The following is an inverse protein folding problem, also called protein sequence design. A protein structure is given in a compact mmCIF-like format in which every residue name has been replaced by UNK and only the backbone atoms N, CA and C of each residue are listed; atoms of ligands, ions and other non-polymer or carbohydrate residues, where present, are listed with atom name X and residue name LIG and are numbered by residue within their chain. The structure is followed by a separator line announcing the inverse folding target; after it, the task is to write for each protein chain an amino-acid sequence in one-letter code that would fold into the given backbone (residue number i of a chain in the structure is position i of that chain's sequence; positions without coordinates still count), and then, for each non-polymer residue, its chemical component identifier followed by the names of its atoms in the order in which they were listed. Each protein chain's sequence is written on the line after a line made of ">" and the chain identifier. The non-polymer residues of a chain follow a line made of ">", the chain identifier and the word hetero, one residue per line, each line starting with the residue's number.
data_IF_344221443497
#
_entry.id   IF_344221443497
#
_cell.length_a   1.000
_cell.length_b   1.000
_cell.length_c   1.000
_cell.angle_alpha   90.00
_cell.angle_beta   90.00
_cell.angle_gamma   90.00
#
_symmetry.space_group_name_H-M   'P 1'
#
loop_
_entity.id
_entity.type
_entity.pdbx_description
1 polymer ?
#
# COMPACT_ATOMS: atom_id res chain seq x y z
N UNK A 1 -2.27 -13.96 6.25
CA UNK A 1 -1.81 -13.64 4.49
C UNK A 1 -1.80 -12.50 4.59
N UNK A 2 -1.52 -11.56 3.81
CA UNK A 2 -1.41 -9.93 3.39
C UNK A 2 -1.12 -9.69 1.92
N UNK A 3 -2.61 -8.94 1.21
CA UNK A 3 -2.53 -8.92 0.28
C UNK A 3 -1.71 -7.41 -0.21
N UNK A 4 -0.93 -7.31 -0.90
CA UNK A 4 -0.23 -5.93 -1.37
C UNK A 4 -0.85 -5.50 -2.43
N UNK A 5 -1.25 -4.13 -2.37
CA UNK A 5 -1.90 -2.81 -3.40
C UNK A 5 -0.43 -2.10 -3.58
N UNK A 6 -0.75 -1.63 -4.72
CA UNK A 6 0.31 -0.48 -5.09
C UNK A 6 -0.36 0.83 -3.83
N UNK A 7 0.27 1.67 -3.57
CA UNK A 7 0.42 2.49 -2.90
C UNK A 7 0.11 4.23 -3.39
N UNK A 8 -0.17 3.98 -4.87
CA UNK A 8 -0.84 4.90 -5.68
C UNK A 8 -2.36 4.36 -6.04
N UNK A 9 -2.56 3.53 -5.59
CA UNK A 9 -3.80 2.69 -5.56
C UNK A 9 -4.57 2.37 -7.31
N UNK A 10 -3.50 2.22 -7.84
CA UNK A 10 -3.53 1.52 -9.34
C UNK A 10 -4.42 0.01 -9.17
N UNK A 11 -4.68 -0.63 -10.39
CA UNK A 11 -4.81 -2.07 -10.20
C UNK A 11 -6.56 -2.40 -10.22
N UNK A 12 -7.12 -3.42 -10.01
CA UNK A 12 -7.77 -4.36 -9.67
C UNK A 12 -8.48 -4.34 -8.20
N UNK A 13 -8.37 -3.31 -7.65
CA UNK A 13 -8.35 -3.38 -5.85
C UNK A 13 -10.03 -3.92 -5.00
N UNK A 14 -10.93 -3.41 -5.87
CA UNK A 14 -12.14 -3.95 -5.87
C UNK A 14 -12.28 -5.51 -6.01
N UNK A 15 -12.18 -6.03 -6.98
CA UNK A 15 -12.37 -7.15 -7.96
C UNK A 15 -11.28 -8.16 -6.47
N UNK A 16 -10.20 -7.76 -6.30
CA UNK A 16 -9.50 -8.78 -5.91
C UNK A 16 -9.73 -9.04 -4.08
N UNK A 17 -10.52 -7.76 -3.72
CA UNK A 17 -10.86 -7.83 -2.24
C UNK A 17 -12.02 -8.97 -2.62
N UNK A 18 -13.35 -8.58 -3.39
CA UNK A 18 -14.32 -9.23 -3.46
C UNK A 18 -13.65 -10.84 -3.22
N UNK A 19 -12.73 -11.15 -4.47
CA UNK A 19 -12.68 -12.85 -4.61
C UNK A 19 -12.22 -13.25 -3.06
N UNK A 20 -10.71 -12.39 -1.96
CA UNK A 20 -11.04 -13.24 -1.23
C UNK A 20 -12.20 -13.26 -0.11
N UNK A 21 -13.03 -12.15 -0.31
CA UNK A 21 -14.75 -12.53 0.84
C UNK A 21 -15.10 -13.45 0.23
N UNK A 22 -15.28 -13.74 -1.22
CA UNK A 22 -16.16 -15.08 -1.68
C UNK A 22 -15.90 -16.06 -0.93
N UNK A 23 -14.43 -16.02 -0.89
CA UNK A 23 -13.59 -17.72 -0.64
C UNK A 23 -13.55 -17.67 0.84
N UNK A 24 -14.31 -16.83 1.65
CA UNK A 24 -14.42 -16.65 3.26
C UNK A 24 -12.85 -16.65 3.38
N UNK A 25 -12.15 -16.32 2.89
CA UNK A 25 -10.25 -16.08 3.48
C UNK A 25 -10.61 -15.08 4.76
N UNK A 26 -11.35 -14.29 5.45
CA UNK A 26 -11.84 -13.18 6.11
C UNK A 26 -12.85 -13.13 6.52
N UNK A 27 -13.70 -12.42 7.24
CA UNK A 27 -14.46 -12.09 7.95
C UNK A 27 -15.07 -10.29 7.43
N UNK A 28 -13.50 -10.10 7.31
CA UNK A 28 -13.78 -8.11 6.83
C UNK A 28 -11.81 -8.28 6.66
N UNK A 29 -12.04 -7.09 5.94
CA UNK A 29 -11.02 -6.51 4.90
C UNK A 29 -10.56 -5.20 5.26
N UNK A 30 -9.33 -4.74 6.03
CA UNK A 30 -8.51 -3.72 6.10
C UNK A 30 -8.13 -3.11 4.88
N UNK A 31 -8.68 -2.05 4.43
CA UNK A 31 -7.86 -1.54 3.37
C UNK A 31 -7.14 -0.06 3.29
N UNK A 32 -5.71 -0.39 3.57
CA UNK A 32 -4.85 0.83 4.26
C UNK A 32 -3.54 0.78 3.15
N UNK A 33 -3.90 1.79 2.29
CA UNK A 33 -2.68 1.99 1.41
C UNK A 33 -1.76 2.58 1.84
N UNK A 34 -2.14 3.46 2.93
CA UNK A 34 -1.07 4.76 3.40
C UNK A 34 0.38 3.89 3.35
N UNK A 35 1.45 4.74 2.66
CA UNK A 35 2.57 4.58 2.97
C UNK A 35 3.44 6.15 3.27
N UNK A 36 3.16 6.37 4.43
CA UNK A 36 3.98 7.91 4.83
C UNK A 36 4.96 8.60 4.44
N UNK A 37 6.14 7.40 4.73
CA UNK A 37 7.16 7.86 4.25
C UNK A 37 7.68 8.40 2.61
N UNK A 38 6.73 7.76 2.03
CA UNK A 38 6.62 8.24 0.48
C UNK A 38 5.59 9.58 0.16
N UNK A 39 5.08 10.21 1.11
CA UNK A 39 3.97 11.24 1.43
C UNK A 39 2.90 10.53 0.88
N UNK A 40 2.51 9.57 0.84
CA UNK A 40 1.20 8.53 0.61
C UNK A 40 0.07 8.74 1.41
N UNK A 41 -0.60 8.95 1.89
CA UNK A 41 -1.72 9.11 3.27
C UNK A 41 -2.64 9.07 2.88
N UNK A 42 -4.19 8.80 3.80
CA UNK A 42 -5.33 8.64 3.67
C UNK A 42 -5.95 9.08 5.05
N UNK A 43 -6.84 10.13 4.58
CA UNK A 43 -7.11 11.36 5.48
C UNK A 43 -9.08 11.28 5.13
N UNK A 44 -9.51 11.24 5.74
CA UNK A 44 -11.41 11.35 5.77
C UNK A 44 -11.51 10.29 4.20
N UNK A 45 -11.14 9.13 4.31
CA UNK A 45 -10.97 8.24 2.97
C UNK A 45 -10.27 9.19 1.97
N UNK A 46 -10.03 10.27 1.95
CA UNK A 46 -8.96 10.82 0.53
C UNK A 46 -7.87 10.10 0.89
N UNK A 47 -7.04 9.61 -0.73
CA UNK A 47 -6.12 9.20 -0.36
C UNK A 47 -5.33 10.67 -1.24
N UNK A 48 -3.62 10.97 -0.53
CA UNK A 48 -3.48 11.83 -1.30
C UNK A 48 -2.00 11.40 -1.87
N UNK A 49 -1.06 11.54 -2.72
CA UNK A 49 0.14 11.80 -2.99
C UNK A 49 0.64 13.03 -3.27
N UNK A 50 1.92 13.15 -2.64
CA UNK A 50 2.47 14.63 -2.01
C UNK A 50 1.46 15.63 -1.12
N UNK A 51 0.91 15.09 -0.95
CA UNK A 51 -0.31 16.34 -0.66
C UNK A 51 -1.65 16.62 -1.41
N UNK A 52 -1.20 15.98 -2.37
CA UNK A 52 -2.68 16.60 -3.90
C UNK A 52 -3.31 14.81 -4.07
N UNK A 53 -4.21 15.56 -4.05
CA UNK A 53 -5.72 13.75 -4.27
C UNK A 53 -4.96 12.93 -5.33
N UNK A 54 -4.96 11.51 -5.32
CA UNK A 54 -4.08 10.52 -5.84
C UNK A 54 -4.62 10.82 -7.61
N UNK A 55 -6.25 11.19 -8.28
CA UNK A 55 -7.15 11.25 -8.80
C UNK A 55 -6.60 12.67 -10.00
N UNK A 56 -5.70 13.39 -9.31
CA UNK A 56 -4.88 14.57 -9.85
C UNK A 56 -3.81 14.25 -9.51
N UNK A 57 -2.97 13.26 -9.84
CA UNK A 57 -1.87 12.82 -10.14
C UNK A 57 -1.16 12.13 -11.17
N UNK A 58 -0.13 12.47 -11.69
CA UNK A 58 0.53 11.76 -12.77
C UNK A 58 0.32 9.91 -12.69
N UNK A 59 -0.05 9.95 -11.45
CA UNK A 59 -0.33 8.19 -11.44
C UNK A 59 -1.96 7.78 -11.96
N UNK A 60 -2.78 8.78 -12.34
CA UNK A 60 -3.94 8.98 -12.20
C UNK A 60 -4.22 9.01 -13.85
N UNK A 61 -2.91 9.26 -14.94
CA UNK A 61 -3.16 9.20 -16.25
C UNK A 61 -2.89 7.20 -16.65
N UNK A 62 -3.93 7.19 -17.82
CA UNK A 62 -4.46 5.66 -18.55
C UNK A 62 -5.31 4.50 -17.66
N UNK A 63 -5.78 4.70 -16.39
CA UNK A 63 -6.75 4.31 -15.47
C UNK A 63 -7.43 4.45 -14.89
N UNK A 64 -8.59 4.05 -15.28
CA UNK A 64 -9.55 4.92 -15.24
C UNK A 64 -10.02 5.08 -13.60
N UNK A 65 -10.22 3.44 -12.58
CA UNK A 65 -10.31 3.77 -11.20
C UNK A 65 -8.86 4.70 -10.57
N UNK A 66 -7.79 4.91 -11.65
CA UNK A 66 -7.13 6.06 -10.18
C UNK A 66 -7.44 7.47 -10.61
N UNK A 67 -8.73 8.10 -11.64
CA UNK A 67 -8.95 9.08 -10.80
C UNK A 67 -10.07 9.24 -9.74
N UNK A 68 -10.60 8.10 -9.49
CA UNK A 68 -11.43 8.64 -7.85
C UNK A 68 -10.11 8.62 -6.55
N UNK A 69 -10.34 9.94 -5.90
CA UNK A 69 -9.64 10.20 -4.88
C UNK A 69 -9.91 9.79 -3.48
N UNK A 70 -11.58 9.65 -3.26
CA UNK A 70 -11.80 9.22 -2.19
C UNK A 70 -12.29 7.80 -2.44
N UNK A 71 -11.41 7.04 -1.13
CA UNK A 71 -10.85 5.38 -1.65
C UNK A 71 -12.41 4.37 -1.22
N UNK A 72 -13.34 4.84 -0.23
CA UNK A 72 -14.71 4.09 -0.16
C UNK A 72 -15.50 3.95 -1.40
N UNK A 73 -15.52 5.34 -1.88
CA UNK A 73 -16.21 5.25 -3.66
C UNK A 73 -15.33 4.56 -4.52
N UNK A 74 -14.04 4.84 -4.69
CA UNK A 74 -12.94 3.82 -5.59
C UNK A 74 -13.54 2.75 -5.45
N UNK A 75 -13.70 1.75 -4.06
CA UNK A 75 -14.41 0.51 -3.52
C UNK A 75 -15.73 0.16 -4.02
N UNK A 76 -16.26 1.10 -3.79
CA UNK A 76 -18.11 0.24 -3.73
C UNK A 76 -18.51 0.58 -5.33
N UNK A 77 -17.40 1.09 -6.06
CA UNK A 77 -17.99 1.49 -7.54
C UNK A 77 -17.66 -0.23 -8.82
N UNK A 78 -17.30 -1.38 -7.88
CA UNK A 78 -17.19 -2.10 -8.49
C UNK A 78 -16.69 -3.59 -7.00
N UNK A 79 -17.29 -3.20 -6.09
CA UNK A 79 -17.31 -4.14 -5.29
C UNK A 79 -18.65 -4.51 -4.70
N UNK A 80 -19.02 -5.60 -4.58
CA UNK A 80 -20.65 -6.33 -4.12
C UNK A 80 -20.49 -6.00 -2.68
N UNK A 81 -19.86 -5.89 -1.68
CA UNK A 81 -19.24 -5.77 -0.41
C UNK A 81 -19.65 -4.63 0.17
N UNK A 82 -20.45 -4.32 1.16
CA UNK A 82 -20.35 -3.10 1.67
C UNK A 82 -18.78 -2.42 2.33
N UNK A 83 -18.90 -0.95 1.98
CA UNK A 83 -17.72 -0.54 2.19
C UNK A 83 -17.99 0.71 3.95
N UNK A 84 -17.13 0.75 4.57
CA UNK A 84 -16.76 1.51 5.86
C UNK A 84 -15.48 2.77 5.88
N UNK A 85 -15.58 3.59 6.38
CA UNK A 85 -14.17 3.88 6.77
C UNK A 85 -14.11 3.72 8.27
N UNK A 86 -12.85 3.92 9.11
CA UNK A 86 -12.04 4.05 9.40
C UNK A 86 -11.45 4.96 10.03
N UNK A 87 -12.17 6.74 10.16
CA UNK A 87 -11.64 7.54 10.32
C UNK A 87 -10.31 7.97 11.06
N UNK A 88 -9.73 8.89 10.89
CA UNK A 88 -8.50 9.22 11.80
C UNK A 88 -8.68 9.57 13.48
N UNK A 89 -9.84 9.71 13.17
CA UNK A 89 -9.80 10.19 15.19
C UNK A 89 -10.22 8.99 15.72
N UNK A 90 -10.45 7.81 15.48
CA UNK A 90 -10.92 6.67 15.79
C UNK A 90 -9.53 5.95 15.87
N UNK A 91 -8.96 6.20 15.03
CA UNK A 91 -7.24 5.38 14.57
C UNK A 91 -6.66 6.35 15.75
N UNK A 92 -6.37 7.76 15.75
CA UNK A 92 -5.38 8.55 16.74
C UNK A 92 -6.03 7.95 18.01
N UNK A 93 -7.31 7.67 18.84
CA UNK A 93 -7.46 7.35 19.99
C UNK A 93 -7.25 5.83 20.28
N UNK A 94 -6.52 4.94 19.45
CA UNK A 94 -6.09 3.63 19.99
C UNK A 94 -6.92 3.05 19.13
N UNK A 95 -6.12 1.14 19.48
CA UNK A 95 -6.30 0.31 18.87
C UNK A 95 -7.57 -0.20 19.65
N UNK A 96 -7.72 -0.29 21.19
CA UNK A 96 -9.29 -0.64 21.78
C UNK A 96 -10.18 -0.21 20.90
N UNK A 97 -10.38 1.73 20.70
CA UNK A 97 -11.80 2.59 20.16
C UNK A 97 -11.66 2.12 19.03
N UNK A 98 -10.37 1.66 18.14
CA UNK A 98 -10.68 1.07 16.66
C UNK A 98 -11.20 0.10 16.83
N UNK A 99 -11.18 -1.42 17.41
CA UNK A 99 -11.59 -2.91 17.39
C UNK A 99 -12.82 -2.21 17.96
N UNK A 100 -13.62 -1.71 18.53
CA UNK A 100 -14.81 -1.28 19.05
C UNK A 100 -15.32 -0.38 17.44
N UNK A 101 -14.68 0.24 17.35
CA UNK A 101 -15.34 0.89 15.76
C UNK A 101 -15.63 -0.36 14.92
N UNK A 102 -14.42 -0.56 14.34
CA UNK A 102 -14.50 -1.64 13.39
C UNK A 102 -15.54 -2.91 13.84
N UNK A 103 -15.86 -3.18 15.05
CA UNK A 103 -16.83 -4.24 15.43
C UNK A 103 -18.35 -3.72 14.80
N UNK A 104 -18.20 -2.44 15.20
CA UNK A 104 -19.66 -1.99 15.26
C UNK A 104 -20.29 -1.49 13.60
N UNK A 105 -19.01 -1.64 12.81
CA UNK A 105 -19.40 -1.80 11.47
C UNK A 105 -19.38 -3.11 10.59
N UNK A 106 -18.82 -3.81 11.32
CA UNK A 106 -18.77 -4.94 10.71
C UNK A 106 -20.36 -5.64 10.92
N UNK A 107 -21.15 -5.01 12.33
CA UNK A 107 -22.46 -5.81 12.79
C UNK A 107 -23.24 -4.94 12.05
N UNK A 108 -22.83 -3.71 11.64
CA UNK A 108 -24.24 -3.00 10.51
C UNK A 108 -23.84 -3.36 9.20
N UNK A 109 -23.16 -4.98 8.77
CA UNK A 109 -22.85 -5.18 7.35
C UNK A 109 -21.51 -5.33 6.80
N UNK A 110 -20.89 -4.13 7.48
CA UNK A 110 -19.60 -3.44 6.51
C UNK A 110 -18.18 -5.03 6.52
N UNK A 111 -18.24 -5.20 4.91
CA UNK A 111 -16.89 -6.13 4.85
C UNK A 111 -15.42 -5.86 4.32
N UNK A 112 -15.59 -4.44 4.20
CA UNK A 112 -14.29 -3.29 3.35
C UNK A 112 -14.23 -2.31 4.73
N UNK A 113 -13.16 -1.99 5.76
CA UNK A 113 -13.33 -1.26 5.84
C UNK A 113 -11.77 -0.43 5.61
N UNK A 114 -12.12 1.04 5.32
CA UNK A 114 -10.87 2.06 4.86
C UNK A 114 -10.51 2.74 5.55
N UNK A 115 -9.28 2.37 5.68
CA UNK A 115 -8.18 2.84 7.35
C UNK A 115 -7.91 4.10 6.92
N UNK A 116 -7.81 5.43 7.23
CA UNK A 116 -7.29 6.44 7.33
C UNK A 116 -5.55 6.10 8.32
N UNK A 117 -4.62 6.63 7.50
CA UNK A 117 -3.60 6.62 7.90
C UNK A 117 -2.47 8.00 7.65
N UNK A 118 -2.00 9.06 8.36
CA UNK A 118 -0.88 9.74 8.11
C UNK A 118 0.17 9.87 8.38
N UNK A 119 0.50 8.98 9.86
CA UNK A 119 1.61 8.39 9.85
C UNK A 119 2.18 6.88 10.11
N UNK A 120 3.22 6.67 10.50
CA UNK A 120 3.50 4.70 10.99
C UNK A 120 3.18 4.93 12.23
N UNK A 121 2.97 5.46 13.25
CA UNK A 121 2.23 5.18 13.93
C UNK A 121 0.50 5.18 13.93
N UNK A 122 -0.25 5.97 13.28
CA UNK A 122 -1.35 5.09 12.90
C UNK A 122 -1.79 3.83 12.09
N UNK A 123 -0.40 3.41 11.49
CA UNK A 123 -0.26 2.28 10.72
C UNK A 123 0.05 1.10 12.07
N UNK A 124 0.61 1.53 12.71
CA UNK A 124 1.05 0.31 14.25
C UNK A 124 -0.26 0.24 14.63
N UNK A 125 -1.30 1.89 14.84
CA UNK A 125 -2.31 1.09 15.82
C UNK A 125 -3.13 0.28 14.67
N UNK A 126 -3.75 0.43 13.55
CA UNK A 126 -4.09 -0.62 13.08
C UNK A 126 -4.08 -1.67 12.49
N UNK A 127 -2.27 -2.09 13.13
CA UNK A 127 -1.59 -3.36 13.19
C UNK A 127 -1.72 -4.12 14.33
N UNK A 128 -2.04 -3.28 15.60
CA UNK A 128 -2.61 -3.87 16.78
C UNK A 128 -4.23 -3.99 16.92
N UNK A 129 -4.66 -3.89 16.25
CA UNK A 129 -6.43 -3.44 16.10
C UNK A 129 -6.59 -4.98 15.61
N UNK A 130 -5.73 -4.74 14.38
CA UNK A 130 -5.98 -6.54 13.36
C UNK A 130 -5.80 -8.16 14.39
N UNK A 131 -4.36 -7.48 14.85
CA UNK A 131 -4.07 -8.50 15.57
C UNK A 131 -4.73 -8.89 17.06
N UNK A 132 -6.00 -8.47 17.65
CA UNK A 132 -6.40 -7.93 18.76
C UNK A 132 -7.72 -8.57 18.45
N UNK A 133 -8.85 -7.82 17.53
CA UNK A 133 -9.97 -7.95 17.55
C UNK A 133 -10.23 -9.77 17.09
N UNK A 134 -11.31 -9.89 17.52
CA UNK A 134 -11.94 -11.22 16.80
C UNK A 134 -12.39 -11.76 15.89
N UNK A 135 -12.26 -11.06 14.88
CA UNK A 135 -12.49 -11.50 13.79
C UNK A 135 -10.92 -11.86 12.51
N UNK A 136 -11.49 -12.39 11.79
CA UNK A 136 -10.98 -12.83 10.51
C UNK A 136 -10.23 -11.98 10.09
N UNK A 137 -9.45 -10.84 10.14
CA UNK A 137 -9.27 -9.92 8.96
C UNK A 137 -8.04 -10.36 7.87
N UNK A 138 -8.57 -9.43 7.22
CA UNK A 138 -7.03 -10.03 6.07
C UNK A 138 -6.72 -8.18 5.78
N UNK A 139 -5.63 -7.63 6.11
CA UNK A 139 -4.84 -6.99 5.86
C UNK A 139 -4.77 -6.82 4.20
N UNK A 140 -5.04 -5.47 3.97
CA UNK A 140 -5.08 -5.40 2.46
C UNK A 140 -4.17 -4.09 2.41
N UNK A 141 -2.91 -4.05 1.73
CA UNK A 141 -2.60 -2.73 2.10
C UNK A 141 -1.03 -2.45 1.02
N UNK A 142 -0.71 -1.29 1.36
CA UNK A 142 1.10 -1.16 0.54
C UNK A 142 2.45 -1.55 1.53
N UNK A 143 3.13 -0.75 1.38
CA UNK A 143 4.61 -1.14 1.70
C UNK A 143 4.44 -0.94 3.47
N UNK A 144 3.77 0.52 3.59
CA UNK A 144 3.20 1.05 4.80
C UNK A 144 3.19 0.48 5.75
N UNK A 145 1.69 -0.07 5.76
CA UNK A 145 1.60 -1.35 6.97
C UNK A 145 1.95 -2.57 6.42
N UNK A 146 2.55 -3.31 5.65
CA UNK A 146 3.41 -4.00 5.33
C UNK A 146 4.41 -4.41 6.70
N UNK A 147 5.23 -3.29 6.38
CA UNK A 147 6.40 -2.92 7.53
C UNK A 147 6.24 -3.32 8.58
N UNK A 148 5.11 -2.61 9.26
CA UNK A 148 4.43 -2.94 10.90
C UNK A 148 4.11 -4.50 11.04
N UNK A 149 3.73 -5.47 10.44
CA UNK A 149 3.70 -6.53 10.17
C UNK A 149 5.24 -7.33 10.36
N UNK A 150 5.93 -7.20 9.19
CA UNK A 150 7.18 -7.64 9.11
C UNK A 150 8.22 -6.47 8.94
N UNK A 151 8.69 -6.31 9.99
CA UNK A 151 9.83 -4.78 9.86
C UNK A 151 10.89 -5.48 9.34
N UNK A 152 11.64 -4.39 8.30
CA UNK A 152 13.10 -5.08 7.47
C UNK A 152 14.28 -4.85 8.45
N UNK A 153 14.87 -6.75 8.26
CA UNK A 153 16.03 -7.37 8.48
C UNK A 153 16.83 -6.60 7.79
N UNK A 154 17.72 -6.40 8.60
CA UNK A 154 19.31 -6.00 7.99
C UNK A 154 20.01 -7.43 8.00
N UNK A 155 20.60 -7.52 6.42
CA UNK A 155 20.96 -8.67 6.08
C UNK A 155 22.34 -8.11 5.80
N UNK A 156 23.72 -8.22 6.29
CA UNK A 156 24.94 -8.03 5.89
C UNK A 156 25.44 -8.59 4.90
N UNK A 157 25.69 -8.51 3.21
CA UNK A 157 25.65 -9.55 2.29
C UNK A 157 27.67 -9.16 2.63
N UNK A 158 28.27 -9.82 2.63
CA UNK A 158 29.92 -9.47 2.21
C UNK A 158 30.21 -9.81 1.14
N UNK A 159 29.57 -10.69 0.39
CA UNK A 159 29.81 -11.13 -0.97
C UNK A 159 29.74 -10.62 -1.98
N UNK A 160 30.64 -10.58 -3.31
CA UNK A 160 30.59 -9.56 -4.40
C UNK A 160 29.23 -9.97 -4.89
N UNK A 161 28.74 -8.82 -5.66
CA UNK A 161 26.88 -8.47 -5.91
C UNK A 161 26.93 -8.02 -7.34
N UNK A 162 26.58 -8.66 -8.40
CA UNK A 162 26.26 -8.38 -9.77
C UNK A 162 24.77 -7.54 -9.70
N UNK A 163 24.90 -6.11 -10.15
CA UNK A 163 24.02 -5.38 -10.44
C UNK A 163 23.66 -5.18 -11.61
N UNK A 164 22.49 -5.74 -12.30
CA UNK A 164 21.62 -5.27 -13.60
C UNK A 164 20.60 -4.77 -13.51
N UNK A 165 20.75 -3.26 -14.16
CA UNK A 165 20.09 -2.06 -14.43
C UNK A 165 19.60 -1.92 -15.61
N UNK A 166 18.67 -2.12 -16.21
CA UNK A 166 18.00 -1.85 -17.78
C UNK A 166 16.47 -0.60 -17.34
N UNK A 167 16.53 -0.35 -16.64
CA UNK A 167 15.67 1.11 -16.26
C UNK A 167 16.38 2.25 -17.25
N UNK A 168 15.27 2.90 -17.99
CA UNK A 168 15.42 4.56 -18.17
C UNK A 168 15.03 5.37 -17.86
N UNK A 169 14.90 5.39 -16.53
CA UNK A 169 13.93 6.65 -15.41
C UNK A 169 15.31 7.13 -15.02
N UNK A 170 14.91 8.79 -14.70
CA UNK A 170 15.79 9.42 -14.30
C UNK A 170 16.79 8.82 -13.00
N UNK A 171 15.97 8.26 -11.97
CA UNK A 171 16.44 7.61 -10.49
C UNK A 171 17.46 6.72 -10.82
N UNK A 172 16.93 5.77 -11.93
CA UNK A 172 17.59 4.68 -11.55
C UNK A 172 19.15 5.18 -12.43
N UNK A 173 19.13 5.77 -13.35
CA UNK A 173 20.66 6.65 -14.33
C UNK A 173 21.07 6.80 -13.11
N UNK A 174 20.63 7.91 -12.31
CA UNK A 174 21.65 8.87 -11.18
C UNK A 174 22.06 7.51 -9.92
N UNK A 175 21.42 6.99 -10.02
CA UNK A 175 21.97 5.45 -8.94
C UNK A 175 23.39 4.89 -9.32
N UNK A 176 23.31 4.70 -11.05
CA UNK A 176 24.16 3.82 -11.46
C UNK A 176 25.09 4.74 -11.67
N UNK A 177 25.55 5.80 -12.11
CA UNK A 177 26.72 6.76 -12.11
C UNK A 177 27.43 7.07 -10.59
N UNK A 178 26.08 7.12 -9.37
CA UNK A 178 26.61 6.86 -8.10
C UNK A 178 27.12 5.65 -7.46
N UNK A 179 26.89 4.27 -8.16
CA UNK A 179 27.64 3.04 -8.02
C UNK A 179 28.45 3.22 -8.65
N UNK A 180 28.87 3.71 -9.93
CA UNK A 180 29.94 3.59 -10.86
C UNK A 180 31.00 4.60 -10.32
N UNK A 181 31.03 5.26 -9.71
CA UNK A 181 31.98 5.63 -9.00
C UNK A 181 32.49 5.41 -7.70
N UNK A 182 32.42 4.53 -7.95
CA UNK A 182 32.81 3.75 -6.02
C UNK A 182 33.90 2.87 -6.73
N UNK A 183 34.99 2.96 -6.25
CA UNK A 183 36.68 2.07 -6.83
C UNK A 183 36.39 0.37 -6.38
N UNK A 184 35.45 -0.32 -6.32
CA UNK A 184 35.04 -1.75 -6.09
C UNK A 184 34.61 -2.13 -7.02
N UNK A 185 33.51 -1.05 -7.98
CA UNK A 185 32.72 -1.40 -8.94
C UNK A 185 33.52 -1.61 -10.30
N UNK A 186 33.31 -2.75 -10.79
CA UNK A 186 33.32 -2.73 -11.96
C UNK A 186 31.86 -2.97 -12.98
N UNK A 187 31.90 -2.13 -14.25
CA UNK A 187 31.03 -1.51 -15.04
C UNK A 187 30.85 -2.24 -16.24
N UNK A 188 30.01 -2.87 -16.76
CA UNK A 188 30.02 -3.15 -18.29
C UNK A 188 28.80 -2.65 -18.79
N UNK A 189 28.65 -2.06 -19.45
CA UNK A 189 27.52 -1.33 -19.89
C UNK A 189 27.36 -2.21 -21.72
N UNK A 190 25.92 -2.62 -21.83
CA UNK A 190 25.27 -3.57 -22.76
C UNK A 190 24.88 -2.72 -23.75
N UNK A 191 25.59 -2.67 -25.05
CA UNK A 191 24.58 -1.89 -26.27
C UNK A 191 23.65 -3.04 -27.09
N UNK A 192 22.68 -2.56 -27.35
CA UNK A 192 21.61 -3.33 -27.46
C UNK A 192 21.76 -3.91 -29.29
N UNK A 193 22.86 -2.56 -29.89
CA UNK A 193 23.17 -3.14 -31.27
C UNK A 193 24.48 -3.91 -31.35
N UNK A 194 24.70 -4.83 -30.03
CA UNK A 194 26.12 -5.87 -30.22
C UNK A 194 25.39 -6.98 -29.69
N UNK A 195 23.72 -6.92 -28.82
CA UNK A 195 23.31 -7.64 -28.71
C UNK A 195 22.33 -8.80 -29.85
N UNK A 196 21.57 -8.24 -30.98
CA UNK A 196 20.67 -8.02 -31.85
C UNK A 196 21.77 -8.58 -32.86
N UNK A 197 23.03 -8.94 -32.86
CA UNK A 197 23.30 -9.57 -34.19
C UNK A 197 23.07 -11.23 -34.48
#
# INVERSE_FOLDING_TARGET
>A
MYKKVDSTVRGNLAEEIDAILDEKLADIVFFVPALPEMKRITVGGYHLVNHIPVGKTQYSEGIESSKVSYLPTLIREKSRYEVDGIPLQVVESGYEETIKYSRTCYEKGARILVGDACTNEDLRIIRETILRIDLKILPVGSAGLFRQFFPPHSFRNTYPCLVVCGSLNKVSRAQVEKLRAHHQVKTVELSLMQVFR
#
